data_IF_134158225281
#
_entry.id   IF_134158225281
#
_cell.length_a   1.000
_cell.length_b   1.000
_cell.length_c   1.000
_cell.angle_alpha   90.00
_cell.angle_beta   90.00
_cell.angle_gamma   90.00
#
_symmetry.space_group_name_H-M   'P 1'
#
loop_
_entity.id
_entity.type
_entity.pdbx_description
1 polymer ?
#
# COMPACT_ATOMS: atom_id res chain seq x y z
N UNK A 1 34.34 -12.47 -8.31
CA UNK A 1 32.83 -11.75 -8.20
C UNK A 1 31.44 -12.13 -7.29
N UNK A 2 31.53 -11.77 -6.29
CA UNK A 2 30.92 -12.36 -5.50
C UNK A 2 29.20 -11.58 -5.61
N UNK A 3 28.31 -12.40 -5.95
CA UNK A 3 26.96 -11.55 -6.17
C UNK A 3 26.39 -11.35 -4.82
N UNK A 4 25.89 -9.92 -4.96
CA UNK A 4 25.90 -9.47 -3.31
C UNK A 4 24.62 -9.69 -2.86
N UNK A 5 24.41 -10.23 -1.75
CA UNK A 5 23.45 -10.50 -1.02
C UNK A 5 22.15 -9.79 -0.77
N UNK A 6 22.17 -8.74 -0.83
CA UNK A 6 21.22 -7.82 -1.42
C UNK A 6 19.87 -8.30 -3.00
N UNK A 7 21.12 -8.42 -3.77
CA UNK A 7 20.09 -9.10 -5.06
C UNK A 7 19.67 -9.87 -4.88
N UNK A 8 19.86 -11.06 -3.87
CA UNK A 8 19.74 -12.32 -4.01
C UNK A 8 17.99 -12.30 -3.01
N UNK A 9 18.30 -11.14 -2.05
CA UNK A 9 16.90 -10.71 -1.27
C UNK A 9 16.41 -10.58 -2.32
N UNK A 10 16.55 -9.58 -2.96
CA UNK A 10 15.44 -8.64 -4.20
C UNK A 10 14.30 -9.78 -4.62
N UNK A 11 15.61 -10.76 -5.54
CA UNK A 11 14.86 -12.00 -6.47
C UNK A 11 14.07 -13.05 -5.79
N UNK A 12 14.10 -12.83 -4.66
CA UNK A 12 13.18 -13.75 -3.62
C UNK A 12 12.11 -12.92 -2.89
N UNK A 13 12.22 -11.49 -3.06
CA UNK A 13 10.96 -10.98 -2.57
C UNK A 13 9.96 -10.86 -3.87
N UNK A 14 10.73 -10.97 -5.10
CA UNK A 14 10.35 -10.78 -6.53
C UNK A 14 9.35 -12.14 -6.58
N UNK A 15 9.83 -13.40 -6.48
CA UNK A 15 9.37 -14.74 -6.69
C UNK A 15 8.57 -15.11 -5.49
N UNK A 16 8.35 -14.42 -4.94
CA UNK A 16 7.19 -14.70 -3.59
C UNK A 16 6.10 -13.72 -3.82
N UNK A 17 6.46 -12.31 -4.35
CA UNK A 17 5.31 -11.35 -4.63
C UNK A 17 4.37 -11.96 -5.80
N UNK A 18 5.32 -12.23 -7.10
CA UNK A 18 4.86 -12.89 -8.51
C UNK A 18 3.75 -14.34 -7.98
N UNK A 19 4.36 -15.65 -6.40
CA UNK A 19 3.53 -16.33 -6.32
C UNK A 19 2.32 -16.16 -5.56
N UNK A 20 2.59 -15.33 -4.87
CA UNK A 20 1.15 -14.44 -3.87
C UNK A 20 0.13 -13.79 -5.44
N UNK A 21 0.63 -12.99 -6.38
CA UNK A 21 -0.22 -12.44 -7.19
C UNK A 21 -0.73 -13.68 -8.26
N UNK A 22 -0.33 -15.10 -8.77
CA UNK A 22 -0.91 -16.32 -9.36
C UNK A 22 -1.43 -16.47 -7.93
N UNK A 23 -1.40 -16.94 -6.92
CA UNK A 23 -2.81 -17.66 -6.60
C UNK A 23 -4.09 -16.48 -6.70
N UNK A 24 -3.79 -15.65 -6.08
CA UNK A 24 -4.98 -14.10 -6.12
C UNK A 24 -5.49 -14.23 -7.46
N UNK A 25 -4.95 -15.00 -8.37
CA UNK A 25 -5.53 -14.96 -9.91
C UNK A 25 -6.62 -16.55 -9.91
N UNK A 26 -5.97 -17.54 -9.08
CA UNK A 26 -6.61 -18.71 -9.38
C UNK A 26 -8.14 -18.65 -8.06
N UNK A 27 -8.00 -17.28 -7.63
CA UNK A 27 -8.94 -17.61 -6.13
C UNK A 27 -10.29 -16.06 -6.48
N UNK A 28 -9.78 -15.78 -7.72
CA UNK A 28 -10.79 -14.75 -7.87
C UNK A 28 -12.52 -15.33 -7.85
N UNK A 29 -13.64 -14.99 -7.37
CA UNK A 29 -14.78 -15.20 -7.93
C UNK A 29 -14.80 -14.89 -8.98
N UNK A 30 -15.61 -15.67 -10.06
CA UNK A 30 -15.78 -15.69 -11.22
C UNK A 30 -17.36 -14.90 -11.28
N UNK A 31 -17.43 -13.66 -11.28
CA UNK A 31 -18.60 -12.17 -11.31
C UNK A 31 -18.38 -12.24 -13.17
N UNK A 32 -19.58 -13.17 -13.43
CA UNK A 32 -20.66 -12.85 -14.80
C UNK A 32 -20.49 -11.94 -15.42
N UNK A 33 -20.27 -11.10 -16.20
CA UNK A 33 -20.55 -9.97 -16.64
C UNK A 33 -20.43 -10.60 -18.31
N UNK A 34 -21.75 -11.15 -18.66
CA UNK A 34 -21.99 -11.26 -20.12
C UNK A 34 -21.92 -9.63 -20.72
N UNK A 35 -21.00 -9.20 -21.62
CA UNK A 35 -20.62 -7.94 -22.28
C UNK A 35 -20.09 -8.96 -23.40
N UNK A 36 -21.41 -9.37 -24.44
CA UNK A 36 -21.17 -9.88 -26.05
C UNK A 36 -20.70 -8.58 -26.50
N UNK A 37 -19.33 -8.95 -26.68
CA UNK A 37 -19.03 -8.65 -28.34
C UNK A 37 -19.03 -9.27 -29.24
N UNK A 38 -19.31 -8.92 -30.06
CA UNK A 38 -19.22 -9.93 -31.60
C UNK A 38 -17.94 -9.33 -31.88
N UNK A 39 -16.63 -10.33 -32.12
CA UNK A 39 -15.62 -9.72 -33.22
C UNK A 39 -16.43 -10.41 -34.72
N UNK A 40 -16.38 -9.32 -35.38
CA UNK A 40 -16.66 -9.66 -36.91
C UNK A 40 -15.37 -10.58 -37.24
N UNK A 41 -15.36 -11.68 -37.74
CA UNK A 41 -14.75 -12.75 -38.54
C UNK A 41 -14.43 -11.77 -39.49
N UNK A 42 -13.77 -11.05 -39.89
CA UNK A 42 -13.35 -10.77 -41.45
C UNK A 42 -12.27 -11.94 -42.03
N UNK A 43 -12.91 -12.96 -42.76
CA UNK A 43 -11.89 -13.70 -43.76
C UNK A 43 -11.01 -13.25 -44.15
N UNK A 44 -9.42 -13.41 -43.83
CA UNK A 44 -8.26 -13.08 -44.27
C UNK A 44 -8.36 -14.47 -45.16
N UNK A 45 -8.43 -14.13 -46.77
CA UNK A 45 -8.12 -14.86 -47.34
C UNK A 45 -6.73 -15.64 -47.80
N UNK A 46 -6.43 -16.71 -46.94
CA UNK A 46 -4.96 -17.39 -47.46
C UNK A 46 -4.33 -17.19 -48.95
N UNK A 47 -3.20 -16.35 -48.89
CA UNK A 47 -2.64 -16.56 -50.11
C UNK A 47 -1.52 -18.07 -50.55
N UNK A 48 -2.05 -19.38 -51.58
CA UNK A 48 -1.29 -20.29 -51.45
C UNK A 48 0.62 -19.81 -51.36
N UNK A 49 0.95 -20.83 -50.91
CA UNK A 49 2.91 -20.57 -50.95
C UNK A 49 3.21 -21.22 -52.03
N UNK A 50 3.80 -20.40 -53.34
CA UNK A 50 4.01 -20.60 -54.62
C UNK A 50 5.94 -21.91 -53.93
N UNK A 51 6.17 -22.59 -54.76
CA UNK A 51 7.09 -23.70 -54.15
C UNK A 51 8.68 -23.05 -54.51
N UNK A 52 9.12 -23.03 -53.30
CA UNK A 52 10.46 -21.73 -52.69
C UNK A 52 11.72 -22.87 -53.36
N UNK A 53 12.57 -22.53 -54.65
CA UNK A 53 13.47 -22.89 -54.68
C UNK A 53 14.52 -23.28 -54.32
N UNK A 54 15.20 -24.39 -53.75
CA UNK A 54 16.22 -24.46 -52.86
C UNK A 54 17.20 -23.46 -53.08
N UNK A 55 18.05 -22.68 -52.41
CA UNK A 55 18.64 -22.03 -52.64
C UNK A 55 20.06 -22.53 -51.60
N UNK A 56 21.70 -22.37 -51.94
CA UNK A 56 22.32 -23.22 -51.81
C UNK A 56 22.49 -22.73 -50.25
N UNK A 57 22.91 -24.00 -49.29
CA UNK A 57 23.00 -23.64 -47.72
C UNK A 57 24.49 -23.06 -47.60
N UNK A 58 25.04 -22.39 -47.55
CA UNK A 58 25.80 -21.55 -46.81
C UNK A 58 26.14 -22.00 -45.65
N UNK A 59 26.70 -22.94 -45.36
CA UNK A 59 26.92 -23.16 -43.58
C UNK A 59 27.29 -22.19 -42.95
N UNK A 60 26.33 -20.93 -42.29
CA UNK A 60 26.73 -19.68 -41.91
C UNK A 60 27.12 -20.74 -40.38
N UNK A 61 28.17 -20.80 -39.96
CA UNK A 61 28.35 -21.46 -38.35
C UNK A 61 27.63 -20.32 -37.53
N UNK A 62 26.58 -21.23 -36.95
CA UNK A 62 25.71 -20.34 -35.92
C UNK A 62 26.27 -20.27 -34.67
N UNK A 63 26.95 -19.85 -34.57
CA UNK A 63 27.96 -19.24 -33.17
C UNK A 63 26.71 -18.91 -32.34
N UNK A 64 27.02 -20.42 -31.16
CA UNK A 64 25.76 -20.11 -30.12
C UNK A 64 26.13 -18.97 -29.69
N UNK A 65 24.98 -18.81 -29.21
CA UNK A 65 25.04 -16.94 -27.94
C UNK A 65 26.22 -17.53 -26.59
N UNK A 66 27.15 -16.86 -26.62
CA UNK A 66 27.87 -17.03 -25.41
C UNK A 66 26.49 -17.04 -23.99
N UNK A 67 27.16 -17.73 -23.00
CA UNK A 67 26.20 -18.05 -22.16
C UNK A 67 25.54 -16.39 -21.13
N UNK A 68 26.61 -15.33 -21.29
CA UNK A 68 26.74 -14.05 -20.70
C UNK A 68 25.80 -13.58 -21.81
N UNK A 69 25.67 -13.91 -22.73
CA UNK A 69 24.32 -13.00 -23.79
C UNK A 69 22.92 -13.15 -23.45
N UNK A 70 22.66 -14.51 -23.38
CA UNK A 70 21.78 -15.56 -22.35
C UNK A 70 21.16 -14.39 -21.08
N UNK A 71 22.03 -14.67 -20.64
CA UNK A 71 21.74 -13.77 -18.76
C UNK A 71 21.49 -12.60 -18.95
N UNK A 72 20.91 -12.03 -20.21
CA UNK A 72 20.66 -10.12 -20.48
C UNK A 72 19.61 -10.31 -21.13
N UNK A 73 19.01 -11.84 -22.13
CA UNK A 73 17.93 -11.28 -22.76
C UNK A 73 16.62 -11.16 -21.68
N UNK A 74 16.10 -10.86 -21.19
CA UNK A 74 15.36 -10.34 -20.28
C UNK A 74 15.41 -8.91 -20.67
N UNK A 75 16.70 -8.34 -20.42
CA UNK A 75 17.07 -6.81 -20.96
C UNK A 75 16.26 -6.38 -21.87
N UNK A 76 16.41 -6.96 -23.29
CA UNK A 76 15.82 -6.76 -24.29
C UNK A 76 14.39 -6.56 -24.96
N UNK A 77 13.64 -7.35 -23.58
CA UNK A 77 11.79 -6.90 -23.89
C UNK A 77 11.42 -5.27 -23.65
N UNK A 78 10.95 -4.96 -24.70
CA UNK A 78 10.23 -3.95 -25.20
C UNK A 78 9.12 -3.42 -24.30
N UNK A 79 8.63 -4.13 -23.23
CA UNK A 79 7.94 -3.46 -22.78
C UNK A 79 8.42 -3.48 -20.84
N UNK A 80 9.59 -3.94 -20.93
CA UNK A 80 10.39 -3.60 -19.91
C UNK A 80 11.03 -2.43 -20.24
N UNK A 81 11.79 -1.89 -21.51
CA UNK A 81 12.10 -1.18 -21.63
C UNK A 81 11.36 0.32 -21.59
N UNK A 82 9.75 0.21 -21.74
CA UNK A 82 9.20 1.32 -21.99
C UNK A 82 9.12 1.65 -20.36
N UNK A 83 8.62 0.76 -19.64
CA UNK A 83 8.51 0.94 -17.89
C UNK A 83 9.90 1.75 -17.74
N UNK A 84 11.11 0.73 -17.80
CA UNK A 84 11.94 1.93 -17.50
C UNK A 84 12.49 3.35 -18.15
N UNK A 85 11.95 3.38 -19.01
CA UNK A 85 12.24 5.02 -19.69
C UNK A 85 10.97 5.96 -19.52
N UNK A 86 9.74 4.90 -19.33
CA UNK A 86 8.85 5.72 -18.53
C UNK A 86 9.04 6.41 -16.70
N UNK A 87 9.42 5.52 -15.92
CA UNK A 87 10.48 5.33 -14.89
C UNK A 87 11.42 6.71 -14.96
N UNK A 88 12.64 6.17 -16.14
CA UNK A 88 13.48 7.59 -16.16
C UNK A 88 13.03 8.90 -16.24
N UNK A 89 12.07 9.11 -16.94
CA UNK A 89 11.05 10.31 -16.85
C UNK A 89 11.06 11.42 -15.43
N UNK A 90 10.73 9.90 -14.59
CA UNK A 90 10.43 11.13 -13.43
C UNK A 90 11.75 11.74 -12.62
N UNK A 91 11.29 12.38 -12.21
CA UNK A 91 12.68 13.84 -11.40
C UNK A 91 13.07 12.60 -10.59
N UNK A 92 14.44 13.26 -10.12
CA UNK A 92 15.53 12.05 -9.36
C UNK A 92 15.31 12.23 -8.01
N UNK A 93 14.78 13.27 -7.83
CA UNK A 93 14.62 13.65 -6.42
C UNK A 93 13.06 12.84 -6.08
N UNK A 94 12.09 12.71 -6.71
CA UNK A 94 11.01 11.97 -6.65
C UNK A 94 11.41 10.31 -6.64
N UNK A 95 11.80 10.06 -7.55
CA UNK A 95 13.08 8.39 -7.55
C UNK A 95 13.65 8.34 -6.24
N UNK A 96 14.25 9.26 -5.55
CA UNK A 96 14.68 8.76 -4.16
C UNK A 96 13.54 9.04 -3.28
N UNK A 97 13.32 9.78 -3.48
CA UNK A 97 12.02 9.82 -2.36
C UNK A 97 10.96 8.39 -2.60
N UNK A 98 10.86 7.91 -3.51
CA UNK A 98 10.25 6.70 -3.90
C UNK A 98 10.88 5.40 -3.08
N UNK A 99 12.19 5.56 -3.63
CA UNK A 99 12.85 4.34 -2.73
C UNK A 99 13.49 4.64 -1.21
N UNK A 100 13.23 5.79 -0.55
CA UNK A 100 13.12 6.14 0.86
C UNK A 100 11.79 5.08 0.90
N UNK A 101 10.61 5.30 0.58
CA UNK A 101 9.81 4.87 0.96
C UNK A 101 9.47 3.64 1.29
N UNK A 102 10.10 2.45 -0.25
CA UNK A 102 9.84 1.62 -0.39
C UNK A 102 10.82 0.87 0.79
N UNK A 103 11.96 1.51 1.24
CA UNK A 103 12.78 1.13 2.53
C UNK A 103 12.25 1.09 3.62
N UNK A 104 11.32 2.07 4.05
CA UNK A 104 10.47 2.50 5.19
C UNK A 104 9.39 0.82 5.41
N UNK A 105 8.63 0.50 4.34
CA UNK A 105 7.63 -0.04 4.59
C UNK A 105 8.02 -1.41 4.53
N UNK A 106 9.77 -2.03 4.29
CA UNK A 106 10.44 -2.61 5.00
C UNK A 106 10.87 -2.79 6.03
N UNK A 107 11.26 -1.98 6.76
CA UNK A 107 11.67 -1.97 8.26
C UNK A 107 10.53 -1.35 9.10
N UNK A 108 9.08 -0.75 8.36
CA UNK A 108 8.05 -1.45 9.21
C UNK A 108 7.29 -2.72 9.08
N UNK A 109 7.83 -3.59 8.47
CA UNK A 109 7.74 -4.92 8.45
C UNK A 109 7.97 -5.95 9.18
N UNK A 110 9.36 -5.35 9.75
CA UNK A 110 10.34 -6.15 10.49
C UNK A 110 10.21 -5.33 11.82
N UNK A 111 9.00 -4.54 11.96
CA UNK A 111 8.66 -3.77 12.81
C UNK A 111 9.50 -3.06 13.74
N UNK A 112 10.53 -2.41 12.80
CA UNK A 112 11.31 -1.75 13.20
C UNK A 112 10.54 0.33 12.76
N UNK A 113 9.96 0.06 13.75
CA UNK A 113 9.09 1.28 13.61
C UNK A 113 10.33 3.02 13.79
N UNK A 114 10.89 3.15 14.42
CA UNK A 114 12.05 4.11 14.39
C UNK A 114 12.61 4.21 13.31
N UNK A 115 13.30 3.10 12.72
CA UNK A 115 13.80 3.25 11.24
C UNK A 115 13.38 3.54 9.96
N UNK A 116 11.72 2.74 10.38
CA UNK A 116 10.62 3.05 9.55
C UNK A 116 10.76 4.80 8.90
N UNK A 117 10.36 5.61 10.32
CA UNK A 117 9.38 6.60 10.60
C UNK A 117 11.17 7.66 9.98
N UNK A 118 12.16 7.55 10.11
CA UNK A 118 13.23 8.34 9.16
C UNK A 118 13.37 7.81 8.08
N UNK A 119 13.35 6.62 7.56
CA UNK A 119 12.94 6.45 6.19
C UNK A 119 11.59 7.19 5.50
N UNK A 120 10.60 6.86 6.41
CA UNK A 120 8.98 7.89 5.76
C UNK A 120 9.75 9.31 5.88
N UNK A 121 10.18 9.51 6.57
CA UNK A 121 10.58 11.30 6.60
C UNK A 121 11.21 11.87 5.75
N UNK A 122 12.37 11.11 4.83
CA UNK A 122 13.12 11.38 4.03
C UNK A 122 12.33 11.05 2.32
N UNK A 123 11.25 10.52 2.62
CA UNK A 123 10.45 10.34 1.61
C UNK A 123 9.54 11.56 1.29
N UNK A 124 9.06 11.76 2.37
CA UNK A 124 8.02 13.03 2.75
C UNK A 124 8.58 14.08 2.61
N UNK A 125 9.31 14.76 2.06
CA UNK A 125 10.29 15.99 1.86
C UNK A 125 10.03 16.38 0.46
N UNK A 126 9.30 14.80 -0.88
CA UNK A 126 9.45 15.37 -1.45
C UNK A 126 7.73 15.69 -1.70
N UNK A 127 6.94 16.81 -2.08
CA UNK A 127 5.79 17.07 -1.92
C UNK A 127 4.64 16.33 -2.71
N UNK A 128 5.16 16.13 -3.99
CA UNK A 128 4.66 15.52 -5.08
C UNK A 128 4.03 13.65 -4.43
N UNK A 129 4.77 13.16 -3.82
CA UNK A 129 5.48 12.25 -3.08
C UNK A 129 3.90 11.57 -2.21
N UNK A 130 2.91 11.03 -2.41
CA UNK A 130 1.77 10.67 -1.68
C UNK A 130 2.35 9.09 -0.72
N UNK A 131 2.71 8.34 0.01
CA UNK A 131 2.73 7.60 0.88
C UNK A 131 1.82 6.50 1.10
N UNK A 132 0.24 7.03 0.92
CA UNK A 132 -0.99 6.23 0.15
C UNK A 132 -0.80 5.68 -0.98
N UNK A 133 -0.39 5.77 -1.61
CA UNK A 133 -0.55 5.77 -3.30
C UNK A 133 0.78 4.55 -3.51
N UNK A 134 1.67 4.29 -2.98
CA UNK A 134 2.41 3.63 -2.24
C UNK A 134 1.99 2.06 -2.40
N UNK A 135 2.18 0.86 -3.43
CA UNK A 135 1.47 -0.53 -3.31
C UNK A 135 1.73 -1.07 -1.94
N UNK A 136 1.02 -2.03 -0.89
CA UNK A 136 1.07 -2.82 0.21
C UNK A 136 0.95 -1.85 1.32
N UNK A 137 1.57 -0.34 1.13
CA UNK A 137 1.20 0.46 2.24
C UNK A 137 0.15 0.24 3.18
N UNK A 138 -1.29 0.00 2.89
CA UNK A 138 -2.26 -0.26 3.89
C UNK A 138 -2.58 -1.79 4.22
N UNK A 139 -1.35 -2.57 3.67
CA UNK A 139 -1.11 -3.68 4.54
C UNK A 139 -0.25 -3.79 5.73
N UNK A 140 0.37 -2.39 6.13
CA UNK A 140 1.61 -2.69 7.45
C UNK A 140 0.44 -2.79 8.63
N UNK A 141 1.19 -2.93 9.57
CA UNK A 141 0.87 -2.73 11.11
C UNK A 141 0.33 -1.22 11.70
N UNK A 142 -1.09 -1.53 12.46
CA UNK A 142 -0.96 -0.06 12.94
C UNK A 142 0.27 1.11 12.84
N UNK A 143 0.96 0.53 14.15
CA UNK A 143 2.30 1.07 14.48
C UNK A 143 3.25 1.30 13.02
N UNK A 144 2.69 0.82 11.95
CA UNK A 144 4.09 0.83 11.09
C UNK A 144 3.51 2.17 10.03
N UNK A 145 1.96 2.37 10.01
CA UNK A 145 1.14 3.33 9.64
C UNK A 145 1.07 4.57 10.47
N UNK A 146 1.26 4.36 12.11
CA UNK A 146 1.37 5.93 12.91
C UNK A 146 2.76 6.28 12.33
N UNK A 147 3.72 5.43 12.36
CA UNK A 147 5.19 5.90 11.99
C UNK A 147 5.05 7.31 10.38
N UNK A 148 4.55 6.23 9.79
CA UNK A 148 4.22 7.14 8.99
C UNK A 148 3.28 8.37 8.98
N UNK A 149 2.50 8.40 9.65
CA UNK A 149 1.77 9.81 10.23
C UNK A 149 2.84 10.58 10.97
N UNK A 150 3.42 10.40 11.86
CA UNK A 150 4.75 11.19 12.20
C UNK A 150 5.50 11.79 11.40
N UNK A 151 6.00 10.75 10.06
CA UNK A 151 6.94 11.37 9.79
C UNK A 151 6.37 12.43 8.76
N UNK A 152 5.33 12.26 8.25
CA UNK A 152 4.32 13.51 8.02
C UNK A 152 4.32 14.78 8.50
N UNK A 153 4.09 14.68 10.26
CA UNK A 153 4.06 16.00 11.23
C UNK A 153 5.51 16.18 11.28
N UNK A 154 6.33 15.79 11.31
CA UNK A 154 8.04 16.13 11.24
C UNK A 154 8.47 17.06 10.42
N UNK A 155 8.16 16.62 8.96
CA UNK A 155 8.07 17.48 7.41
C UNK A 155 7.38 18.44 7.47
N UNK A 156 6.06 18.76 8.53
CA UNK A 156 5.05 19.82 8.64
C UNK A 156 3.93 20.01 7.49
N UNK A 157 3.70 18.62 6.84
CA UNK A 157 2.12 18.18 6.34
C UNK A 157 1.54 17.72 7.14
N UNK A 158 0.99 18.80 8.24
CA UNK A 158 0.27 18.26 8.71
C UNK A 158 -1.39 17.86 8.52
N UNK A 159 -1.67 18.69 7.35
CA UNK A 159 -2.65 18.03 6.78
C UNK A 159 -2.94 16.51 6.13
N UNK A 160 -1.95 16.46 5.53
CA UNK A 160 -1.45 14.82 5.15
C UNK A 160 -1.79 13.87 5.95
N UNK A 161 -0.82 14.66 7.39
CA UNK A 161 -0.82 13.68 8.62
C UNK A 161 -2.42 13.35 9.06
N UNK A 162 -3.13 14.74 9.49
CA UNK A 162 -4.65 14.34 9.22
C UNK A 162 -5.40 13.62 8.63
N UNK A 163 -5.49 13.93 7.67
CA UNK A 163 -5.71 12.58 6.84
C UNK A 163 -5.69 11.18 6.84
N UNK A 164 -4.15 11.48 6.85
CA UNK A 164 -4.22 9.54 7.27
C UNK A 164 -4.56 9.42 8.16
N UNK A 165 -4.29 10.27 10.05
CA UNK A 165 -4.71 9.92 11.00
C UNK A 165 -6.29 9.10 11.08
N UNK A 166 -7.12 10.44 10.48
CA UNK A 166 -8.27 9.74 10.48
C UNK A 166 -8.61 8.81 9.55
N UNK A 167 -8.25 8.39 8.17
CA UNK A 167 -8.38 7.05 7.79
C UNK A 167 -7.62 6.20 8.67
N UNK A 168 -6.76 5.99 9.10
CA UNK A 168 -6.37 4.73 10.25
C UNK A 168 -7.74 4.71 11.47
N UNK A 169 -8.00 5.73 11.55
CA UNK A 169 -9.13 5.74 12.91
C UNK A 169 -10.08 5.21 12.31
N UNK A 170 -10.91 5.45 11.30
CA UNK A 170 -11.67 5.00 10.30
C UNK A 170 -11.45 2.82 9.90
N UNK A 171 -10.23 2.53 9.76
CA UNK A 171 -9.93 1.40 9.10
C UNK A 171 -9.92 0.42 10.79
N UNK A 172 -9.32 1.04 11.53
CA UNK A 172 -8.41 0.36 12.74
C UNK A 172 -9.95 0.47 13.91
N UNK A 173 -10.88 1.30 13.97
CA UNK A 173 -12.16 1.41 14.70
C UNK A 173 -12.43 0.27 14.97
N UNK A 174 -12.81 -0.05 16.51
CA UNK A 174 -13.18 -1.25 17.32
C UNK A 174 -14.25 -1.21 17.13
N UNK A 175 -14.73 -2.14 16.61
CA UNK A 175 -16.62 -2.31 16.75
C UNK A 175 -16.69 -2.89 18.07
N UNK A 176 -17.58 -1.93 18.44
CA UNK A 176 -18.16 -2.31 20.14
C UNK A 176 -18.90 -4.14 19.04
N UNK A 177 -18.33 -4.89 19.60
CA UNK A 177 -19.07 -6.03 19.51
C UNK A 177 -20.17 -5.65 20.42
N UNK A 178 -21.20 -6.28 19.37
CA UNK A 178 -22.91 -6.13 19.93
C UNK A 178 -22.87 -6.13 21.32
N UNK A 179 -23.44 -5.82 22.24
CA UNK A 179 -23.47 -6.60 23.61
C UNK A 179 -24.04 -7.69 23.70
N UNK A 180 -23.73 -8.90 23.80
CA UNK A 180 -24.38 -10.31 23.99
C UNK A 180 -25.99 -9.70 24.96
N UNK A 181 -26.82 -9.52 24.41
CA UNK A 181 -28.34 -9.18 25.20
C UNK A 181 -28.56 -10.26 26.49
N UNK A 182 -27.46 -9.93 27.98
CA UNK A 182 -27.62 -10.63 28.56
C UNK A 182 -28.70 -10.39 28.90
N UNK A 183 -29.23 -11.74 28.70
CA UNK A 183 -30.91 -12.62 29.18
C UNK A 183 -31.96 -11.94 29.28
N UNK A 184 -32.40 -10.86 28.36
CA UNK A 184 -33.71 -10.58 28.20
C UNK A 184 -34.87 -10.56 27.56
N UNK A 185 -35.00 -12.06 27.65
CA UNK A 185 -36.21 -12.55 27.32
C UNK A 185 -36.20 -14.65 27.84
N UNK A 186 -36.26 -14.12 29.09
CA UNK A 186 -37.01 -15.44 29.97
C UNK A 186 -38.64 -15.09 29.96
N UNK A 187 -39.35 -14.94 28.78
CA UNK A 187 -40.77 -14.71 28.54
C UNK A 187 -41.41 -15.36 29.65
N UNK A 188 -41.77 -14.75 31.30
CA UNK A 188 -42.35 -15.22 31.72
C UNK A 188 -43.84 -14.60 31.71
N UNK A 189 -44.87 -15.08 31.16
CA UNK A 189 -46.23 -14.49 31.24
C UNK A 189 -46.52 -14.15 32.64
N UNK A 190 -47.04 -12.56 32.44
CA UNK A 190 -47.62 -12.03 33.24
C UNK A 190 -48.64 -12.68 34.21
N UNK A 191 -48.80 -12.82 35.50
CA UNK A 191 -49.55 -12.59 36.31
C UNK A 191 -49.17 -11.37 37.33
N UNK A 192 -50.43 -10.50 37.10
CA UNK A 192 -50.46 -8.76 37.30
C UNK A 192 -50.25 -9.01 38.78
N UNK A 193 -49.83 -7.64 38.94
CA UNK A 193 -49.93 -6.14 39.99
C UNK A 193 -49.21 -4.95 39.72
N UNK A 194 -50.28 -4.17 39.43
CA UNK A 194 -50.94 -3.09 39.94
C UNK A 194 -49.50 -2.06 40.95
N UNK A 195 -49.08 -1.10 40.37
CA UNK A 195 -49.06 -0.21 41.02
C UNK A 195 -48.09 1.55 40.52
N UNK A 196 -48.70 2.39 40.64
CA UNK A 196 -48.14 3.62 39.73
C UNK A 196 -47.65 4.61 41.09
N UNK A 197 -46.44 4.91 41.54
CA UNK A 197 -45.99 5.96 42.32
C UNK A 197 -44.57 6.40 41.95
N UNK A 198 -44.10 7.39 41.29
CA UNK A 198 -44.06 8.59 41.60
C UNK A 198 -43.19 8.86 42.95
N UNK A 199 -41.93 8.74 42.37
CA UNK A 199 -41.13 9.89 43.15
C UNK A 199 -39.76 10.01 42.24
N UNK A 200 -39.58 10.97 41.28
CA UNK A 200 -38.60 12.62 41.83
C UNK A 200 -37.52 11.66 42.84
N UNK A 201 -36.30 12.25 41.79
CA UNK A 201 -35.45 13.17 42.12
C UNK A 201 -34.60 13.42 40.99
N UNK A 202 -34.41 15.12 41.13
CA UNK A 202 -33.77 15.85 40.41
C UNK A 202 -32.66 15.89 41.05
N UNK A 203 -31.68 16.49 40.13
CA UNK A 203 -30.29 17.15 40.63
C UNK A 203 -28.98 16.51 40.75
N UNK A 204 -28.20 16.04 40.09
CA UNK A 204 -27.04 17.06 41.16
C UNK A 204 -25.49 17.20 39.63
N UNK A 205 -25.26 18.60 39.74
CA UNK A 205 -23.91 19.18 38.92
C UNK A 205 -23.16 19.11 37.44
N UNK A 206 -23.84 20.33 36.69
CA UNK A 206 -22.62 20.85 36.57
C UNK A 206 -22.06 20.92 37.61
N UNK A 207 -19.95 20.33 36.84
CA UNK A 207 -19.06 20.28 36.95
C UNK A 207 -18.02 20.95 35.70
N UNK A 208 -17.81 22.30 36.07
CA UNK A 208 -17.44 23.46 35.22
C UNK A 208 -16.00 23.27 35.47
N UNK A 209 -14.82 22.81 34.79
CA UNK A 209 -13.14 22.84 35.66
C UNK A 209 -13.07 24.36 34.50
N UNK A 210 -12.77 25.15 35.25
CA UNK A 210 -12.23 26.23 34.43
C UNK A 210 -11.08 26.15 34.05
N UNK A 211 -10.60 27.49 33.05
CA UNK A 211 -9.21 27.33 31.98
C UNK A 211 -8.01 27.69 33.17
N UNK A 212 -6.95 26.87 33.12
CA UNK A 212 -5.82 27.29 34.01
C UNK A 212 -5.24 28.90 32.89
N UNK A 213 -5.17 29.97 34.34
CA UNK A 213 -4.42 30.79 33.76
C UNK A 213 -2.90 30.69 33.34
N UNK A 214 -2.83 31.18 32.04
CA UNK A 214 -1.47 32.01 32.20
C UNK A 214 -0.13 31.29 32.83
N UNK A 215 0.58 31.42 31.41
CA UNK A 215 2.14 31.92 31.78
C UNK A 215 3.22 32.49 30.60
N UNK A 216 3.06 33.30 30.57
CA UNK A 216 4.11 33.86 29.41
C UNK A 216 5.85 33.69 29.26
N UNK A 217 6.25 33.05 29.55
CA UNK A 217 7.81 32.81 30.22
C UNK A 217 8.32 33.83 29.01
N UNK A 218 9.11 34.88 29.06
CA UNK A 218 10.62 35.15 29.15
C UNK A 218 11.53 35.13 27.66
N UNK A 219 11.02 36.19 26.98
CA UNK A 219 12.33 36.30 26.45
C UNK A 219 13.79 36.68 26.54
N UNK A 220 14.91 35.80 26.13
CA UNK A 220 16.32 35.85 26.63
C UNK A 220 17.36 35.76 24.83
N UNK A 221 17.17 36.81 24.14
CA UNK A 221 18.04 37.60 23.96
C UNK A 221 19.82 37.60 24.34
N UNK A 222 20.32 37.18 22.82
CA UNK A 222 21.46 37.46 22.66
C UNK A 222 22.83 37.18 22.87
N UNK A 223 23.68 36.40 21.90
CA UNK A 223 25.31 37.42 21.48
C UNK A 223 25.36 36.29 20.56
N UNK A 224 25.37 37.67 19.04
CA UNK A 224 27.11 38.41 19.39
C UNK A 224 27.66 37.46 18.67
#
# INVERSE_FOLDING_TARGET
MILSDVAIIDLRLQQRALAASLTALIHWPRRRSNAALAFDCASISSPSPAPIAPAPIESELIASPTTEELRFRWRRHPRLRALTAEKAQLDPEEQQARRAAVRGLMLAREHDYAAAQTAFTEAAHCPELDLTTIPTFWRLTRAGQDAATQAYQEVGRDRDALVLATALDSTFRPHPLPALQAGGDLIMPDNGSIGPDLCAIEAIAENDPGPPQGEPGTAVRGRA
#
